data_IF_095140281562
#
_entry.id   IF_095140281562
#
_cell.length_a   1.000
_cell.length_b   1.000
_cell.length_c   1.000
_cell.angle_alpha   90.00
_cell.angle_beta   90.00
_cell.angle_gamma   90.00
#
_symmetry.space_group_name_H-M   'P 1'
#
loop_
_entity.id
_entity.type
_entity.pdbx_description
1 polymer ?
#
# COMPACT_ATOMS: atom_id res chain seq x y z
N UNK A 1 51.13 18.31 10.16
CA UNK A 1 50.45 17.26 11.17
C UNK A 1 50.69 16.02 11.21
N UNK A 2 50.48 14.99 12.10
CA UNK A 2 50.13 13.47 11.93
C UNK A 2 49.03 13.14 11.38
N UNK A 3 48.78 12.84 10.38
CA UNK A 3 47.38 12.07 10.42
C UNK A 3 47.14 10.88 11.66
N UNK A 4 46.08 11.03 12.61
CA UNK A 4 45.77 10.00 12.97
C UNK A 4 44.76 9.31 12.92
N UNK A 5 45.77 8.01 12.28
CA UNK A 5 44.96 7.15 12.05
C UNK A 5 44.03 6.35 13.34
N UNK A 6 42.57 6.79 12.76
CA UNK A 6 41.09 5.46 13.85
C UNK A 6 41.64 4.51 13.79
N UNK A 7 41.29 3.80 14.73
CA UNK A 7 40.66 1.47 14.07
C UNK A 7 39.64 1.91 14.08
N UNK A 8 39.63 0.71 13.08
CA UNK A 8 38.39 -0.07 12.65
C UNK A 8 37.89 -0.50 13.56
N UNK A 9 37.21 -0.61 15.21
CA UNK A 9 36.74 -0.74 15.85
C UNK A 9 35.12 -0.53 15.91
N UNK A 10 34.55 -1.94 16.71
CA UNK A 10 33.07 -1.00 16.71
C UNK A 10 32.90 0.04 17.77
N UNK A 11 33.32 0.04 18.66
CA UNK A 11 33.54 1.05 19.60
C UNK A 11 34.43 2.63 18.67
N UNK A 12 34.72 2.56 17.93
CA UNK A 12 34.95 4.05 17.65
C UNK A 12 33.88 4.19 16.37
N UNK A 13 32.73 3.00 15.81
CA UNK A 13 31.61 3.47 14.86
C UNK A 13 30.36 3.90 16.05
N UNK A 14 30.63 3.47 17.36
CA UNK A 14 29.27 3.93 18.57
C UNK A 14 29.37 5.31 19.02
N UNK A 15 30.80 5.14 18.77
CA UNK A 15 31.19 6.92 19.34
C UNK A 15 30.87 7.61 18.81
N UNK A 16 31.10 7.57 17.50
CA UNK A 16 31.04 8.32 16.41
C UNK A 16 32.46 8.79 16.17
N UNK A 17 33.10 8.91 16.24
CA UNK A 17 35.32 8.79 16.40
C UNK A 17 35.40 8.44 14.54
N UNK A 18 34.55 7.61 14.82
CA UNK A 18 34.57 6.70 12.96
C UNK A 18 32.92 7.35 12.50
N UNK A 19 33.31 8.02 11.17
CA UNK A 19 32.12 8.26 10.25
C UNK A 19 31.18 9.66 10.18
N UNK A 20 31.02 10.26 11.66
CA UNK A 20 31.07 11.34 11.87
C UNK A 20 31.88 13.05 11.97
N UNK A 21 32.72 12.70 11.10
CA UNK A 21 33.53 13.71 10.82
C UNK A 21 32.95 14.32 9.38
N UNK A 22 32.38 15.61 10.00
CA UNK A 22 31.75 16.59 8.76
C UNK A 22 32.87 16.62 7.37
N UNK A 23 34.00 16.95 7.21
CA UNK A 23 34.93 16.55 6.24
C UNK A 23 34.44 15.60 5.54
N UNK A 24 34.27 14.35 5.73
CA UNK A 24 33.51 13.82 4.73
C UNK A 24 31.67 13.35 5.08
N UNK A 25 31.55 14.29 5.13
CA UNK A 25 29.97 14.33 5.37
C UNK A 25 29.65 15.21 4.21
N UNK A 26 28.16 14.89 3.28
CA UNK A 26 27.53 15.43 2.19
C UNK A 26 26.50 15.62 1.93
N UNK A 27 25.46 16.39 1.56
CA UNK A 27 24.14 16.15 1.59
C UNK A 27 23.81 15.38 0.68
N UNK A 28 23.24 14.61 0.73
CA UNK A 28 22.23 13.52 -0.01
C UNK A 28 21.87 14.55 -0.95
N UNK A 29 22.08 14.36 -2.36
CA UNK A 29 21.00 14.83 -3.11
C UNK A 29 19.93 13.96 -3.76
N UNK A 30 18.91 14.16 -2.83
CA UNK A 30 17.88 12.86 -3.05
C UNK A 30 16.66 13.42 -3.90
N UNK A 31 16.34 12.60 -5.25
CA UNK A 31 15.46 13.09 -6.13
C UNK A 31 14.15 12.79 -5.61
N UNK A 32 13.08 13.54 -5.23
CA UNK A 32 11.95 12.93 -4.77
C UNK A 32 11.26 11.76 -5.73
N UNK A 33 11.04 12.11 -6.81
CA UNK A 33 10.94 11.38 -8.15
C UNK A 33 11.96 9.65 -8.00
N UNK A 34 13.11 9.79 -7.68
CA UNK A 34 13.44 8.35 -7.36
C UNK A 34 13.03 7.50 -5.69
N UNK A 35 12.36 8.18 -5.39
CA UNK A 35 12.02 7.98 -4.09
C UNK A 35 10.66 7.33 -4.38
N UNK A 36 10.09 8.02 -5.17
CA UNK A 36 8.41 7.35 -5.68
C UNK A 36 8.65 6.33 -6.17
N UNK A 37 9.46 6.46 -7.59
CA UNK A 37 9.78 5.15 -8.45
C UNK A 37 10.23 3.93 -7.20
N UNK A 38 11.25 4.25 -6.81
CA UNK A 38 11.38 2.66 -5.71
C UNK A 38 10.07 2.31 -4.48
N UNK A 39 9.46 2.92 -4.22
CA UNK A 39 8.03 2.82 -3.39
C UNK A 39 6.74 2.48 -4.44
N UNK A 40 7.05 2.78 -5.96
CA UNK A 40 6.02 2.67 -7.03
C UNK A 40 4.61 3.55 -6.50
N UNK A 41 5.36 4.47 -6.28
CA UNK A 41 4.10 6.00 -5.96
C UNK A 41 3.93 6.71 -7.35
N UNK A 42 2.61 7.10 -7.58
CA UNK A 42 2.25 7.87 -8.58
C UNK A 42 1.45 9.11 -7.72
N UNK A 43 1.49 10.48 -7.77
CA UNK A 43 1.27 11.34 -7.96
C UNK A 43 -0.20 11.39 -8.49
N UNK A 44 -0.89 11.62 -7.83
CA UNK A 44 -2.77 11.75 -8.08
C UNK A 44 -3.02 13.27 -7.69
N UNK A 45 -3.59 14.26 -8.62
CA UNK A 45 -4.23 15.20 -8.44
C UNK A 45 -6.03 14.96 -8.60
N UNK A 46 -6.57 15.65 -7.29
CA UNK A 46 -7.90 15.19 -7.29
C UNK A 46 -8.72 16.28 -6.67
N UNK A 47 -9.58 16.11 -6.77
CA UNK A 47 -10.31 17.49 -6.14
C UNK A 47 -11.47 17.31 -5.14
N UNK A 48 -11.37 17.63 -4.11
CA UNK A 48 -12.06 17.09 -2.74
C UNK A 48 -13.04 18.60 -2.29
N UNK A 49 -14.32 18.22 -1.07
CA UNK A 49 -14.54 19.51 -1.10
C UNK A 49 -13.52 20.07 0.49
N UNK A 50 -13.78 21.07 0.71
CA UNK A 50 -12.50 21.45 1.85
C UNK A 50 -13.25 21.04 2.94
N UNK A 51 -14.44 20.76 4.10
CA UNK A 51 -15.22 20.12 5.02
C UNK A 51 -14.55 18.77 5.07
N UNK A 52 -14.79 18.09 3.75
CA UNK A 52 -13.98 16.65 3.63
C UNK A 52 -12.77 16.49 4.10
N UNK A 53 -11.57 17.58 3.17
CA UNK A 53 -10.27 17.47 3.90
C UNK A 53 -9.68 17.81 4.93
N UNK A 54 -11.20 18.50 5.50
CA UNK A 54 -10.83 18.68 7.23
C UNK A 54 -11.15 17.80 7.76
N UNK A 55 -12.18 17.11 7.76
CA UNK A 55 -12.53 15.86 8.63
C UNK A 55 -11.27 14.99 9.03
N UNK A 56 -10.82 14.42 7.39
CA UNK A 56 -10.00 13.52 7.39
C UNK A 56 -8.63 14.11 8.05
N UNK A 57 -8.38 15.05 7.93
CA UNK A 57 -7.08 15.77 8.84
C UNK A 57 -7.59 15.58 10.15
N UNK A 58 -9.17 15.83 11.11
CA UNK A 58 -8.68 15.79 12.60
C UNK A 58 -8.93 14.52 12.85
N UNK A 59 -9.26 13.13 12.08
CA UNK A 59 -9.57 11.82 12.12
C UNK A 59 -8.09 11.35 12.10
N UNK A 60 -6.92 12.12 11.28
CA UNK A 60 -5.94 11.69 11.30
C UNK A 60 -4.89 11.80 12.21
N UNK A 61 -5.49 13.07 12.81
CA UNK A 61 -4.45 13.76 14.16
C UNK A 61 -5.51 13.19 15.52
N UNK A 62 -6.59 12.62 15.47
CA UNK A 62 -6.77 11.67 16.73
C UNK A 62 -6.12 10.60 16.79
N UNK A 63 -6.01 9.90 15.22
CA UNK A 63 -5.57 8.27 15.25
C UNK A 63 -3.94 8.21 15.05
N UNK A 64 -3.07 9.49 15.27
CA UNK A 64 -1.72 9.82 15.23
C UNK A 64 -1.00 9.35 14.05
N UNK A 65 -1.79 9.66 12.76
CA UNK A 65 -1.52 9.53 11.63
C UNK A 65 -0.89 10.69 10.75
N UNK A 66 -0.31 10.77 9.71
CA UNK A 66 -0.41 11.68 8.56
C UNK A 66 -1.48 11.66 7.88
N UNK A 67 -2.46 12.94 7.24
CA UNK A 67 -3.91 12.70 6.51
C UNK A 67 -3.26 11.91 5.45
N UNK A 68 -2.49 11.90 4.86
CA UNK A 68 -1.63 11.54 3.32
C UNK A 68 -1.69 9.93 3.37
N UNK A 69 -0.95 9.52 4.11
CA UNK A 69 -1.13 8.07 5.36
C UNK A 69 -2.40 7.87 5.44
N UNK A 70 -3.50 8.26 6.02
CA UNK A 70 -4.72 7.88 6.33
C UNK A 70 -5.36 7.56 5.02
N UNK A 71 -5.09 8.94 3.90
CA UNK A 71 -6.01 8.79 2.61
C UNK A 71 -5.62 7.43 2.04
N UNK A 72 -4.39 6.91 1.41
CA UNK A 72 -3.40 5.94 1.12
C UNK A 72 -4.50 4.74 2.21
N UNK A 73 -4.42 4.66 3.45
CA UNK A 73 -4.67 3.34 3.83
C UNK A 73 -6.84 3.11 3.73
N UNK A 74 -7.41 4.47 3.25
CA UNK A 74 -8.61 4.38 3.19
C UNK A 74 -8.98 4.30 1.43
N UNK A 75 -8.45 4.58 0.80
CA UNK A 75 -8.63 3.82 -0.46
C UNK A 75 -7.85 2.62 -0.94
N UNK A 76 -7.02 2.32 -0.08
CA UNK A 76 -6.64 0.59 -0.32
C UNK A 76 -7.45 -0.35 0.08
N UNK A 77 -8.18 0.29 1.22
CA UNK A 77 -9.10 -0.65 1.93
C UNK A 77 -10.19 -0.83 0.96
N UNK A 78 -11.15 0.76 0.63
CA UNK A 78 -11.98 0.28 0.01
C UNK A 78 -12.06 -0.67 -1.51
N UNK A 79 -10.79 0.03 -2.41
CA UNK A 79 -10.33 -0.84 -3.68
C UNK A 79 -10.49 -2.02 -2.79
N UNK A 80 -9.79 -2.61 -1.95
CA UNK A 80 -9.78 -4.33 -1.83
C UNK A 80 -11.13 -4.30 -1.22
N UNK A 81 -11.83 -3.94 -0.61
CA UNK A 81 -13.24 -4.43 -0.21
C UNK A 81 -14.38 -4.84 -1.18
N UNK A 82 -14.42 -4.11 -2.51
CA UNK A 82 -15.03 -4.14 -3.06
C UNK A 82 -14.45 -4.60 -4.46
N UNK A 83 -13.25 -4.96 -4.42
CA UNK A 83 -12.88 -6.05 -5.51
C UNK A 83 -13.05 -7.64 -4.96
N UNK A 84 -13.12 -7.86 -3.60
CA UNK A 84 -13.71 -9.11 -2.94
C UNK A 84 -15.10 -8.91 -2.74
N UNK A 85 -15.83 -7.96 -3.28
CA UNK A 85 -17.07 -8.05 -3.53
C UNK A 85 -17.46 -8.33 -4.77
N UNK A 86 -17.19 -8.00 -5.53
CA UNK A 86 -17.46 -8.32 -6.74
C UNK A 86 -16.57 -9.66 -7.47
N UNK A 87 -15.72 -9.95 -6.77
CA UNK A 87 -15.35 -11.23 -6.65
C UNK A 87 -16.16 -12.62 -5.86
N UNK A 88 -16.92 -12.44 -5.17
CA UNK A 88 -18.01 -13.11 -4.90
C UNK A 88 -19.30 -13.02 -5.48
N UNK A 89 -19.59 -11.78 -6.44
CA UNK A 89 -20.42 -11.91 -7.12
C UNK A 89 -20.59 -12.98 -8.10
N UNK A 90 -19.47 -12.50 -8.60
CA UNK A 90 -19.21 -13.51 -10.15
C UNK A 90 -18.57 -14.94 -9.94
N UNK A 91 -18.19 -15.29 -8.58
CA UNK A 91 -18.77 -17.24 -8.15
C UNK A 91 -20.12 -17.37 -7.88
N UNK A 92 -20.91 -16.61 -7.09
CA UNK A 92 -22.30 -16.63 -6.87
C UNK A 92 -22.71 -17.20 -8.08
N UNK A 93 -22.32 -16.15 -9.30
CA UNK A 93 -23.60 -16.48 -10.35
C UNK A 93 -22.68 -17.84 -11.27
N UNK A 94 -21.78 -17.67 -11.46
CA UNK A 94 -20.85 -19.61 -12.30
C UNK A 94 -21.72 -20.39 -10.86
N UNK A 95 -21.58 -19.97 -9.47
CA UNK A 95 -22.52 -21.56 -9.17
C UNK A 95 -24.14 -21.91 -9.50
N UNK A 96 -24.55 -20.62 -9.51
CA UNK A 96 -26.25 -20.53 -9.68
C UNK A 96 -26.28 -21.40 -11.18
N UNK A 97 -25.35 -20.85 -12.12
CA UNK A 97 -24.93 -20.82 -13.41
C UNK A 97 -25.02 -22.56 -13.85
N UNK A 98 -24.12 -23.19 -13.37
CA UNK A 98 -23.75 -24.89 -13.24
C UNK A 98 -24.51 -25.17 -12.08
N UNK A 99 -25.55 -24.94 -11.10
CA UNK A 99 -26.51 -25.82 -10.22
C UNK A 99 -28.03 -25.39 -11.63
N UNK A 100 -28.30 -24.47 -12.34
CA UNK A 100 -29.20 -24.52 -13.13
C UNK A 100 -28.86 -25.51 -13.98
N UNK A 101 -27.80 -25.40 -14.63
CA UNK A 101 -27.66 -26.37 -16.04
C UNK A 101 -27.67 -27.88 -15.48
N UNK A 102 -27.18 -28.32 -14.50
CA UNK A 102 -26.95 -29.38 -13.82
C UNK A 102 -28.55 -30.04 -13.53
N UNK A 103 -29.41 -28.89 -12.77
CA UNK A 103 -30.95 -29.32 -12.74
C UNK A 103 -31.87 -29.48 -14.10
N UNK A 104 -30.95 -29.11 -15.28
CA UNK A 104 -31.55 -29.11 -16.52
C UNK A 104 -31.60 -30.51 -17.25
N UNK A 105 -30.20 -30.96 -16.72
CA UNK A 105 -29.66 -31.96 -17.60
C UNK A 105 -30.54 -33.29 -16.65
N UNK A 106 -30.74 -33.05 -15.55
CA UNK A 106 -31.05 -33.93 -14.55
C UNK A 106 -32.85 -34.00 -15.08
N UNK A 107 -33.60 -33.07 -15.15
CA UNK A 107 -35.15 -32.91 -15.44
C UNK A 107 -34.67 -33.92 -16.95
N UNK A 108 -34.15 -33.32 -17.74
CA UNK A 108 -33.97 -33.74 -19.84
C UNK A 108 -33.65 -35.48 -19.65
N UNK A 109 -32.86 -36.01 -18.77
CA UNK A 109 -32.77 -37.40 -18.25
C UNK A 109 -33.85 -38.29 -18.27
N UNK A 110 -34.45 -37.67 -16.54
CA UNK A 110 -35.53 -37.85 -16.68
C UNK A 110 -37.17 -38.59 -17.34
N UNK A 111 -37.25 -36.99 -18.25
CA UNK A 111 -37.54 -37.25 -19.37
C UNK A 111 -37.53 -38.48 -20.09
N UNK A 112 -36.06 -38.24 -20.62
CA UNK A 112 -36.13 -39.41 -21.80
C UNK A 112 -35.99 -41.02 -21.22
N UNK A 113 -35.92 -41.24 -20.01
CA UNK A 113 -36.08 -42.63 -19.17
C UNK A 113 -37.78 -42.91 -18.96
N UNK A 114 -38.50 -42.26 -19.05
CA UNK A 114 -40.33 -42.09 -19.11
C UNK A 114 -40.79 -42.32 -20.50
#
# INVERSE_FOLDING_TARGET
>A
MAKRKIRGTEEAWETGELGRDEKYVEVADINESTIDEALELQMISIRLQKSLIEDFKLIAKINGIGYQTLMRQILKRFADSETKRLLRECVRAEEQEAKEQRQMEEIEESRKRA
#
